data_IF_430623619314
#
_entry.id   IF_430623619314
#
_cell.length_a   1.000
_cell.length_b   1.000
_cell.length_c   1.000
_cell.angle_alpha   90.00
_cell.angle_beta   90.00
_cell.angle_gamma   90.00
#
_symmetry.space_group_name_H-M   'P 1'
#
loop_
_entity.id
_entity.type
_entity.pdbx_description
1 polymer ?
#
# COMPACT_ATOMS: atom_id res chain seq x y z
N UNK A 1 3.71 15.52 -7.58
CA UNK A 1 3.19 16.33 -5.88
C UNK A 1 4.45 16.86 -5.41
N UNK A 2 4.05 18.12 -5.65
CA UNK A 2 4.98 19.44 -5.37
C UNK A 2 4.51 19.94 -3.96
N UNK A 3 5.60 20.38 -2.80
CA UNK A 3 5.35 20.87 -1.86
C UNK A 3 6.49 21.76 -1.05
N UNK A 4 5.47 22.54 0.02
CA UNK A 4 6.55 23.75 0.01
C UNK A 4 7.74 23.37 1.33
N UNK A 5 9.41 23.88 0.92
CA UNK A 5 10.13 23.73 1.35
C UNK A 5 9.77 23.25 3.23
N UNK A 6 9.22 24.01 3.96
CA UNK A 6 8.89 24.04 4.80
C UNK A 6 7.89 22.50 5.75
N UNK A 7 8.10 21.33 4.92
CA UNK A 7 7.34 20.35 4.98
C UNK A 7 8.70 19.47 4.84
N UNK A 8 9.50 19.85 4.53
CA UNK A 8 11.40 19.31 4.49
C UNK A 8 10.64 17.94 3.80
N UNK A 9 10.28 17.76 2.76
CA UNK A 9 10.00 16.73 1.96
C UNK A 9 8.50 15.67 2.31
N UNK A 10 8.47 15.72 3.12
CA UNK A 10 6.96 14.98 3.87
C UNK A 10 6.08 15.51 3.27
N UNK A 11 5.97 14.78 2.07
CA UNK A 11 4.32 14.50 1.54
C UNK A 11 3.39 14.23 2.11
N UNK A 12 2.13 15.02 3.30
CA UNK A 12 1.63 14.07 4.28
C UNK A 12 0.39 15.18 4.29
N UNK A 13 -0.70 14.69 5.32
CA UNK A 13 -2.17 15.70 5.56
C UNK A 13 -1.27 16.78 6.09
N UNK A 14 -2.39 17.79 6.17
CA UNK A 14 -2.72 19.01 6.94
C UNK A 14 -2.33 18.90 8.37
N UNK A 15 -2.47 19.73 9.39
CA UNK A 15 -2.40 19.23 10.85
C UNK A 15 -4.01 18.92 11.34
N UNK A 16 -5.13 19.32 10.69
CA UNK A 16 -6.44 18.92 10.86
C UNK A 16 -6.70 17.73 9.90
N UNK A 17 -5.69 17.18 9.36
CA UNK A 17 -6.55 16.16 8.85
C UNK A 17 -7.36 16.23 7.31
N UNK A 18 -7.84 17.39 7.18
CA UNK A 18 -8.96 17.46 6.35
C UNK A 18 -8.39 18.27 4.83
N UNK A 19 -7.10 18.03 4.72
CA UNK A 19 -6.33 18.10 3.07
C UNK A 19 -5.04 17.41 3.01
N UNK A 20 -4.08 18.10 2.53
CA UNK A 20 -2.95 17.62 2.11
C UNK A 20 -1.91 18.51 1.90
N UNK A 21 -0.56 18.68 2.57
CA UNK A 21 0.52 19.43 2.65
C UNK A 21 0.49 19.68 1.00
N UNK A 22 0.54 19.39 0.07
CA UNK A 22 1.35 19.25 -1.33
C UNK A 22 0.11 19.57 -2.27
N UNK A 23 0.33 19.58 -3.57
CA UNK A 23 -0.63 19.84 -4.83
C UNK A 23 0.09 18.75 -5.89
N UNK A 24 -0.85 18.58 -6.86
CA UNK A 24 -0.88 17.45 -7.92
C UNK A 24 -0.53 18.11 -9.04
N UNK A 25 0.97 17.64 -9.44
CA UNK A 25 0.69 18.46 -11.28
C UNK A 25 1.17 17.09 -11.86
N UNK A 26 0.16 17.26 -13.75
CA UNK A 26 1.04 16.36 -14.53
C UNK A 26 1.77 17.26 -14.97
N UNK A 27 3.44 17.02 -15.37
CA UNK A 27 4.52 17.53 -16.56
C UNK A 27 5.19 16.78 -17.35
N UNK A 28 5.59 17.19 -18.26
CA UNK A 28 6.39 16.12 -18.94
C UNK A 28 7.70 16.14 -18.28
N UNK A 29 8.54 14.80 -18.49
CA UNK A 29 9.34 14.40 -17.73
C UNK A 29 10.97 15.43 -18.43
N UNK A 30 11.09 15.96 -19.08
CA UNK A 30 11.99 16.79 -19.51
C UNK A 30 11.91 17.87 -18.60
N UNK A 31 11.12 18.67 -18.34
CA UNK A 31 10.91 19.44 -17.66
C UNK A 31 10.87 19.32 -15.97
N UNK A 32 10.53 17.99 -15.93
CA UNK A 32 10.67 17.78 -14.52
C UNK A 32 12.29 17.56 -14.22
N UNK A 33 13.00 17.19 -14.77
CA UNK A 33 14.14 16.83 -14.63
C UNK A 33 14.97 18.26 -15.11
N UNK A 34 14.57 19.13 -15.84
CA UNK A 34 15.30 20.30 -15.92
C UNK A 34 14.86 21.45 -14.70
N UNK A 35 13.57 21.28 -14.28
CA UNK A 35 13.59 21.86 -12.59
C UNK A 35 13.65 20.96 -11.78
N UNK A 36 14.19 19.93 -11.78
CA UNK A 36 14.98 18.98 -10.44
C UNK A 36 16.37 19.73 -10.80
N UNK A 37 16.90 19.93 -11.95
CA UNK A 37 18.29 20.01 -11.73
C UNK A 37 18.95 21.97 -11.71
N UNK A 38 17.97 22.64 -11.75
CA UNK A 38 18.14 24.00 -11.50
C UNK A 38 17.95 24.26 -10.26
N UNK A 39 17.43 23.28 -9.27
CA UNK A 39 16.78 23.83 -7.94
C UNK A 39 18.17 22.64 -7.16
N UNK A 40 19.55 22.38 -7.53
CA UNK A 40 20.40 21.79 -6.71
C UNK A 40 20.93 22.95 -5.84
N UNK A 41 21.28 22.12 -4.39
CA UNK A 41 21.51 23.12 -4.03
C UNK A 41 20.91 24.45 -3.17
N UNK A 42 19.72 24.52 -3.47
CA UNK A 42 18.98 25.73 -2.91
C UNK A 42 17.80 25.07 -2.00
N UNK A 43 18.32 25.15 -0.51
CA UNK A 43 17.30 24.95 0.24
C UNK A 43 15.75 25.79 0.96
N UNK A 44 15.59 26.30 -0.46
CA UNK A 44 14.34 27.01 -0.69
C UNK A 44 13.37 26.01 -1.10
N UNK A 45 14.16 25.14 -2.26
CA UNK A 45 13.92 24.34 -3.48
C UNK A 45 12.42 24.07 -3.01
N UNK A 46 11.15 23.80 -3.54
CA UNK A 46 10.19 22.89 -3.30
C UNK A 46 10.58 21.86 -3.34
N UNK A 47 9.89 20.41 -2.31
CA UNK A 47 9.77 19.21 -2.42
C UNK A 47 8.88 18.65 -3.60
N UNK A 48 9.67 18.00 -4.75
CA UNK A 48 8.91 17.41 -5.80
C UNK A 48 9.20 15.91 -5.88
N UNK A 49 7.95 15.21 -6.26
CA UNK A 49 8.33 13.85 -6.02
C UNK A 49 7.18 13.21 -7.39
N UNK A 50 7.84 13.38 -8.78
CA UNK A 50 7.20 12.13 -9.47
C UNK A 50 7.02 10.74 -8.89
N UNK A 51 5.82 9.83 -9.24
CA UNK A 51 6.16 8.53 -8.58
C UNK A 51 5.06 7.66 -10.19
N UNK A 52 5.54 6.23 -10.18
CA UNK A 52 4.77 5.02 -10.59
C UNK A 52 5.47 5.27 -11.69
N UNK A 53 5.85 6.11 -12.37
CA UNK A 53 5.87 6.28 -14.19
C UNK A 53 6.49 4.88 -14.70
N UNK A 54 5.61 4.26 -15.46
CA UNK A 54 6.12 2.95 -16.57
C UNK A 54 7.38 3.40 -16.67
N UNK A 55 8.61 2.50 -16.83
CA UNK A 55 10.04 2.73 -17.39
C UNK A 55 9.75 2.63 -18.83
N UNK A 56 9.59 1.48 -19.57
CA UNK A 56 9.66 1.48 -20.73
C UNK A 56 8.48 2.22 -21.95
N UNK A 57 7.62 3.11 -20.91
CA UNK A 57 6.71 3.47 -21.57
C UNK A 57 7.65 5.22 -21.81
N UNK A 58 8.22 5.23 -20.81
CA UNK A 58 8.53 6.83 -20.79
C UNK A 58 10.50 6.77 -21.55
N UNK A 59 11.27 5.88 -21.36
CA UNK A 59 11.81 5.38 -22.06
C UNK A 59 12.08 4.08 -22.40
N UNK A 60 11.72 4.13 -23.94
CA UNK A 60 11.73 3.08 -25.29
C UNK A 60 13.10 2.27 -24.89
N UNK A 61 13.14 0.96 -25.04
CA UNK A 61 13.91 0.17 -24.95
C UNK A 61 14.92 -0.22 -23.27
N UNK A 62 14.18 0.73 -22.37
CA UNK A 62 14.37 0.52 -21.01
C UNK A 62 14.96 -0.95 -20.60
N UNK A 63 13.98 -1.81 -21.07
CA UNK A 63 14.29 -3.13 -20.14
C UNK A 63 15.40 -3.88 -20.77
N UNK A 64 15.49 -3.91 -22.27
CA UNK A 64 16.28 -4.57 -23.05
C UNK A 64 18.04 -3.79 -22.19
N UNK A 65 18.30 -2.80 -22.05
CA UNK A 65 19.06 -1.58 -21.52
C UNK A 65 19.48 -2.08 -20.10
N UNK A 66 18.27 -2.60 -19.31
CA UNK A 66 18.85 -2.57 -17.74
C UNK A 66 17.62 -3.70 -17.50
N UNK A 67 18.47 -5.02 -17.50
CA UNK A 67 17.77 -6.14 -16.66
C UNK A 67 17.75 -6.29 -15.72
N UNK A 68 17.03 -6.71 -14.97
CA UNK A 68 16.99 -7.34 -13.58
C UNK A 68 17.31 -8.50 -13.68
N UNK A 69 18.03 -9.26 -12.93
CA UNK A 69 18.90 -10.96 -13.16
C UNK A 69 18.10 -11.77 -12.13
N UNK A 70 16.71 -11.13 -11.88
CA UNK A 70 15.91 -11.60 -10.19
C UNK A 70 14.82 -12.02 -10.75
N UNK A 71 14.25 -13.02 -10.45
CA UNK A 71 12.76 -13.75 -10.94
C UNK A 71 11.63 -12.66 -10.78
N UNK A 72 11.61 -11.70 -11.36
CA UNK A 72 10.00 -10.80 -11.21
C UNK A 72 8.85 -11.08 -11.91
N UNK A 73 8.36 -12.06 -12.17
CA UNK A 73 6.98 -12.39 -13.17
C UNK A 73 6.30 -11.57 -13.45
N UNK A 74 5.87 -10.46 -14.53
CA UNK A 74 5.06 -9.87 -14.99
C UNK A 74 5.49 -8.07 -14.78
N UNK A 75 5.90 -8.25 -14.03
CA UNK A 75 6.98 -7.20 -12.98
C UNK A 75 7.20 -5.83 -14.27
N UNK A 76 6.59 -4.62 -14.40
CA UNK A 76 6.61 -3.57 -15.59
C UNK A 76 7.99 -2.97 -14.60
N UNK A 77 8.99 -2.55 -14.91
CA UNK A 77 9.45 -1.23 -14.12
C UNK A 77 9.08 -0.06 -13.91
N UNK A 78 9.10 0.55 -12.59
CA UNK A 78 8.45 1.63 -12.44
C UNK A 78 9.28 2.59 -11.71
N UNK A 79 9.38 4.17 -12.39
CA UNK A 79 10.28 5.15 -12.14
C UNK A 79 9.58 5.74 -10.98
N UNK A 80 10.31 6.23 -9.51
CA UNK A 80 10.12 7.46 -9.13
C UNK A 80 10.81 8.56 -9.05
N UNK A 81 11.07 9.77 -9.36
CA UNK A 81 11.46 10.61 -9.49
C UNK A 81 11.37 11.77 -8.36
N UNK A 82 12.51 12.49 -8.17
CA UNK A 82 12.07 13.44 -7.42
C UNK A 82 13.49 14.05 -6.62
N UNK A 83 13.16 14.95 -5.67
CA UNK A 83 14.33 14.96 -4.84
C UNK A 83 14.07 14.34 -3.29
N UNK A 84 14.81 15.40 -2.07
CA UNK A 84 14.77 14.82 -1.19
C UNK A 84 13.70 14.90 -0.75
N UNK A 85 12.88 13.77 -0.16
CA UNK A 85 11.31 13.56 -0.35
C UNK A 85 11.70 12.48 0.99
N UNK A 86 10.13 11.98 1.68
CA UNK A 86 9.97 11.17 3.14
C UNK A 86 8.65 10.80 2.77
N UNK A 87 8.35 9.27 2.33
CA UNK A 87 7.41 8.90 1.89
C UNK A 87 6.67 8.19 3.28
N UNK A 88 5.94 8.25 4.19
CA UNK A 88 5.41 7.73 5.56
C UNK A 88 4.92 6.71 5.62
N UNK A 89 5.33 5.51 6.54
CA UNK A 89 5.20 4.54 6.47
C UNK A 89 3.73 3.89 6.16
N UNK A 90 3.97 2.87 4.88
CA UNK A 90 2.71 1.96 4.58
C UNK A 90 3.77 0.97 4.23
N UNK A 91 2.12 -0.01 3.40
CA UNK A 91 2.55 -0.85 2.73
C UNK A 91 2.21 -1.46 1.35
N UNK A 92 2.80 -1.97 0.77
CA UNK A 92 2.23 -2.58 -0.56
C UNK A 92 1.82 -4.61 -0.41
N UNK A 93 0.71 -4.31 -1.36
CA UNK A 93 0.08 -5.39 -1.19
C UNK A 93 1.08 -6.54 -2.42
N UNK A 94 1.84 -5.71 -2.99
CA UNK A 94 2.70 -6.57 -3.82
C UNK A 94 3.93 -6.96 -3.30
N UNK A 95 4.89 -7.96 -3.65
CA UNK A 95 6.38 -7.41 -3.39
C UNK A 95 7.23 -6.99 -4.54
N UNK A 96 7.72 -6.43 -3.73
CA UNK A 96 9.00 -5.25 -4.29
C UNK A 96 10.19 -5.86 -4.52
N UNK A 97 11.16 -5.28 -5.89
CA UNK A 97 12.44 -5.05 -5.60
C UNK A 97 12.63 -3.73 -5.83
N UNK A 98 12.92 -3.29 -5.25
CA UNK A 98 13.22 -1.32 -5.07
C UNK A 98 14.76 -0.93 -5.60
N UNK A 99 15.26 -0.46 -6.88
CA UNK A 99 16.89 -0.49 -7.07
C UNK A 99 17.02 1.41 -7.24
N UNK A 100 18.15 1.71 -6.33
CA UNK A 100 18.54 2.87 -6.52
C UNK A 100 19.13 2.73 -7.72
N UNK A 101 18.91 3.95 -8.99
CA UNK A 101 19.27 4.63 -9.45
C UNK A 101 20.18 6.09 -9.27
N UNK A 102 19.88 6.91 -8.71
CA UNK A 102 20.83 7.62 -8.33
C UNK A 102 19.83 8.70 -6.66
N UNK A 103 20.89 9.23 -6.38
CA UNK A 103 20.75 9.80 -5.29
C UNK A 103 20.79 8.73 -3.81
N UNK A 104 19.78 8.99 -2.82
CA UNK A 104 20.28 8.03 -1.44
C UNK A 104 19.15 7.44 -0.80
N UNK A 105 18.80 6.37 -0.51
CA UNK A 105 17.76 6.29 0.27
C UNK A 105 17.82 4.88 1.60
N UNK A 106 17.10 5.35 2.33
CA UNK A 106 16.79 4.91 3.93
C UNK A 106 15.70 4.57 3.79
N UNK A 107 15.58 3.06 3.96
CA UNK A 107 14.29 2.18 3.81
C UNK A 107 14.31 1.75 5.55
N UNK A 108 12.92 1.59 5.97
CA UNK A 108 12.97 1.46 7.59
C UNK A 108 11.60 0.53 7.36
N UNK A 109 11.54 -0.96 7.56
CA UNK A 109 10.52 -2.16 7.48
C UNK A 109 10.18 -2.47 9.04
N UNK A 110 8.75 -2.46 8.44
CA UNK A 110 8.39 -3.34 10.03
C UNK A 110 7.55 -4.18 9.44
N UNK A 111 7.78 -5.78 10.65
CA UNK A 111 6.32 -7.14 10.46
C UNK A 111 5.41 -6.46 9.96
N UNK A 112 4.19 -7.34 8.82
CA UNK A 112 3.23 -7.02 8.72
C UNK A 112 2.47 -6.93 10.12
N UNK A 113 2.56 -7.56 10.97
CA UNK A 113 1.97 -7.73 12.28
C UNK A 113 1.89 -6.31 13.43
N UNK A 114 2.62 -5.62 13.15
CA UNK A 114 3.33 -4.35 13.76
C UNK A 114 2.10 -3.37 13.27
N UNK A 115 1.03 -3.86 12.54
CA UNK A 115 -0.23 -2.70 12.02
C UNK A 115 -0.69 -1.90 12.74
N UNK A 116 -0.88 -2.90 14.42
CA UNK A 116 -1.75 -1.99 15.50
C UNK A 116 -0.66 -1.10 16.46
N UNK A 117 0.73 -1.11 15.91
CA UNK A 117 1.77 -0.68 17.13
C UNK A 117 1.89 1.12 15.47
N UNK A 118 1.56 0.94 14.54
CA UNK A 118 2.11 1.64 12.89
C UNK A 118 1.37 3.15 13.43
N UNK A 119 -0.25 3.21 14.09
CA UNK A 119 -1.19 4.52 14.45
C UNK A 119 -1.46 4.63 12.82
N UNK A 120 -2.32 3.66 12.24
CA UNK A 120 -2.56 3.86 10.70
C UNK A 120 -3.49 5.01 10.69
N UNK A 121 -3.18 6.04 10.12
CA UNK A 121 -4.38 7.71 9.67
C UNK A 121 -5.63 6.81 8.98
N UNK A 122 -6.62 7.88 8.40
CA UNK A 122 -7.73 7.62 7.29
C UNK A 122 -7.78 6.79 6.73
N UNK A 123 -8.51 5.67 6.73
CA UNK A 123 -8.38 4.51 5.63
C UNK A 123 -9.00 5.08 4.78
N UNK A 124 -9.90 5.86 4.46
CA UNK A 124 -10.73 6.32 3.12
C UNK A 124 -10.44 7.30 2.73
N UNK A 125 -9.06 7.80 3.45
CA UNK A 125 -8.28 8.94 2.35
C UNK A 125 -7.20 9.06 2.77
N UNK A 126 -6.34 8.63 1.58
CA UNK A 126 -5.29 7.83 1.70
C UNK A 126 -4.48 9.27 0.87
N UNK A 127 -3.27 9.26 1.06
CA UNK A 127 -2.04 10.05 0.12
C UNK A 127 -1.93 9.33 -1.13
N UNK A 128 -1.82 8.14 -1.60
CA UNK A 128 -0.74 7.21 -2.51
C UNK A 128 -1.59 5.87 -2.89
N UNK A 129 -2.74 6.08 -2.42
CA UNK A 129 -3.81 4.41 -2.17
C UNK A 129 -3.98 3.86 -1.12
N UNK A 130 -2.69 3.28 -0.57
CA UNK A 130 -2.72 2.92 0.60
C UNK A 130 -2.75 3.56 1.99
N UNK A 131 -3.35 3.34 3.12
CA UNK A 131 -3.26 3.92 4.51
C UNK A 131 -2.14 4.48 4.93
N UNK A 132 -1.84 5.13 5.65
CA UNK A 132 -0.29 5.82 5.84
C UNK A 132 -0.18 5.84 7.65
N UNK A 133 0.12 5.43 8.37
CA UNK A 133 1.45 5.85 9.16
C UNK A 133 1.08 7.15 9.80
N UNK A 134 0.52 7.69 10.89
CA UNK A 134 0.50 9.29 11.09
C UNK A 134 2.05 9.38 12.03
N UNK A 135 2.39 8.40 11.77
CA UNK A 135 4.33 8.59 12.86
C UNK A 135 5.46 9.33 11.96
N UNK A 136 6.15 10.36 12.58
CA UNK A 136 6.67 10.83 12.16
C UNK A 136 8.20 10.32 11.94
N UNK A 137 8.74 9.37 11.39
CA UNK A 137 10.30 8.94 11.90
C UNK A 137 11.26 9.20 12.21
N UNK A 138 11.44 10.57 11.78
CA UNK A 138 12.27 11.40 12.13
C UNK A 138 12.48 12.07 13.28
N UNK A 139 10.91 12.15 13.84
CA UNK A 139 10.86 12.83 14.90
C UNK A 139 9.44 12.28 15.93
N UNK A 140 9.31 11.07 16.32
CA UNK A 140 8.25 9.79 16.76
C UNK A 140 8.05 10.73 18.24
N UNK A 141 6.23 11.29 18.46
CA UNK A 141 6.00 11.67 19.40
C UNK A 141 5.44 10.11 20.42
N UNK A 142 6.26 9.93 21.21
CA UNK A 142 5.95 9.06 22.14
C UNK A 142 4.65 8.89 22.78
N UNK A 143 4.83 10.14 23.13
CA UNK A 143 3.28 10.81 23.72
C UNK A 143 2.30 10.77 23.71
N UNK A 144 2.35 10.96 22.84
CA UNK A 144 0.79 10.77 21.87
C UNK A 144 0.90 9.44 21.01
N UNK A 145 2.05 8.53 20.53
CA UNK A 145 1.65 6.97 20.04
C UNK A 145 3.08 5.99 20.50
N UNK A 146 2.08 5.80 22.00
CA UNK A 146 3.27 4.86 23.41
C UNK A 146 3.26 3.72 22.37
N UNK A 147 2.40 3.07 21.52
CA UNK A 147 2.54 1.45 21.01
C UNK A 147 3.68 1.62 19.78
N UNK A 148 4.33 3.13 19.38
CA UNK A 148 5.04 2.94 18.40
C UNK A 148 6.67 2.36 18.85
N UNK A 149 6.56 1.89 20.26
CA UNK A 149 7.88 1.82 20.89
C UNK A 149 8.19 0.54 20.41
N UNK A 150 6.71 -0.45 20.35
CA UNK A 150 6.65 -2.25 20.12
C UNK A 150 7.62 -2.38 18.57
N UNK A 151 7.01 -1.46 17.55
CA UNK A 151 6.99 -1.33 16.05
C UNK A 151 8.52 -0.71 15.89
N UNK A 152 9.06 0.02 17.05
CA UNK A 152 10.63 0.20 16.52
C UNK A 152 11.19 -0.94 17.42
N UNK A 153 11.21 -1.57 17.77
CA UNK A 153 12.07 -2.98 18.78
C UNK A 153 11.86 -3.63 17.36
N UNK A 154 10.93 -3.83 16.56
CA UNK A 154 10.81 -4.93 15.60
C UNK A 154 11.60 -4.03 14.24
N UNK A 155 12.01 -3.09 13.83
CA UNK A 155 12.24 -2.39 12.66
C UNK A 155 13.39 -2.62 11.88
N UNK A 156 13.83 -2.81 10.80
CA UNK A 156 14.85 -3.02 9.83
C UNK A 156 15.30 -2.08 9.30
N UNK A 157 16.41 -1.73 9.27
CA UNK A 157 17.10 -0.24 8.43
C UNK A 157 17.74 -0.68 7.41
N UNK A 158 17.83 0.02 6.44
CA UNK A 158 18.63 -0.34 5.05
C UNK A 158 18.80 1.39 4.83
N UNK A 159 20.30 1.82 4.30
CA UNK A 159 20.42 2.60 3.54
C UNK A 159 21.32 2.35 2.37
N UNK A 160 20.49 2.78 1.28
CA UNK A 160 21.21 2.54 -0.04
C UNK A 160 21.81 3.10 -1.02
N UNK A 161 23.17 3.16 -1.63
CA UNK A 161 23.67 4.02 -2.69
C UNK A 161 23.33 4.03 -3.86
N UNK A 162 23.69 4.75 -4.88
CA UNK A 162 22.94 4.07 -6.28
C UNK A 162 23.78 2.79 -6.81
N UNK A 163 22.79 1.74 -7.02
CA UNK A 163 23.66 0.35 -7.89
C UNK A 163 22.33 -0.22 -6.77
N UNK A 164 22.62 -0.24 -5.29
CA UNK A 164 21.57 -0.96 -4.52
C UNK A 164 20.24 -1.44 -4.89
N UNK A 165 20.02 -2.22 -4.08
CA UNK A 165 18.72 -3.19 -4.53
C UNK A 165 18.39 -3.63 -2.98
N UNK A 166 16.64 -3.46 -2.78
CA UNK A 166 16.33 -3.70 -1.58
C UNK A 166 14.97 -4.38 -1.89
N UNK A 167 14.78 -6.08 -1.46
CA UNK A 167 13.65 -7.02 -1.29
C UNK A 167 12.72 -6.65 -0.05
N UNK A 168 11.48 -5.98 -1.01
CA UNK A 168 10.46 -5.67 0.36
C UNK A 168 9.04 -6.71 0.20
N UNK A 169 9.10 -7.58 0.79
CA UNK A 169 7.96 -8.33 0.89
C UNK A 169 6.51 -7.82 0.78
N UNK A 170 5.63 -8.47 0.41
CA UNK A 170 4.14 -7.99 0.38
C UNK A 170 3.78 -7.69 1.84
N UNK A 171 3.12 -7.01 2.14
CA UNK A 171 2.54 -6.84 3.16
C UNK A 171 3.22 -5.98 4.60
N UNK A 172 4.81 -5.87 4.32
CA UNK A 172 5.29 -5.32 4.79
C UNK A 172 5.49 -3.61 4.88
N UNK A 173 5.36 -3.52 6.21
CA UNK A 173 5.21 -2.15 6.35
C UNK A 173 6.77 -1.32 5.97
N UNK A 174 6.70 -0.12 5.33
CA UNK A 174 7.78 0.54 4.92
C UNK A 174 7.87 1.72 4.74
N UNK A 175 9.04 2.54 5.38
CA UNK A 175 9.27 4.06 5.30
C UNK A 175 10.37 4.25 4.53
N UNK A 176 10.18 5.29 3.37
CA UNK A 176 11.68 5.53 2.09
C UNK A 176 11.49 7.39 2.45
N UNK A 177 13.09 7.05 3.05
CA UNK A 177 13.87 8.60 2.70
C UNK A 177 14.65 8.63 1.67
N UNK A 178 14.35 9.72 0.36
CA UNK A 178 15.35 10.12 0.02
C UNK A 178 16.29 11.00 0.09
N UNK A 179 17.54 11.34 -0.35
CA UNK A 179 18.47 12.23 0.02
C UNK A 179 19.09 12.72 -0.99
N UNK A 180 19.50 14.14 -1.03
CA UNK A 180 20.07 15.02 -2.13
C UNK A 180 19.20 15.51 -3.13
N UNK A 181 19.77 16.44 -4.43
CA UNK A 181 19.02 17.01 -5.11
C UNK A 181 18.21 15.94 -6.57
N UNK A 182 18.36 15.13 -6.91
CA UNK A 182 18.22 14.21 -7.67
C UNK A 182 17.90 12.81 -7.55
N UNK A 183 17.07 12.58 -6.99
CA UNK A 183 16.66 10.60 -6.91
C UNK A 183 15.79 10.05 -7.53
N UNK A 184 16.40 9.08 -7.90
CA UNK A 184 15.73 7.88 -9.08
C UNK A 184 15.64 6.54 -8.47
N UNK A 185 14.46 6.07 -8.19
CA UNK A 185 14.76 4.49 -7.77
C UNK A 185 13.40 3.84 -9.09
N UNK A 186 14.23 2.38 -8.76
CA UNK A 186 12.63 1.60 -10.02
C UNK A 186 12.43 0.55 -9.00
N UNK A 187 11.55 0.50 -9.15
CA UNK A 187 10.38 -0.48 -8.35
C UNK A 187 10.11 -1.46 -9.47
N UNK A 188 9.89 -2.55 -9.15
CA UNK A 188 9.84 -4.13 -9.95
C UNK A 188 8.71 -4.60 -9.13
N UNK A 189 7.11 -4.36 -9.06
CA UNK A 189 6.24 -5.33 -8.22
C UNK A 189 5.57 -6.68 -9.30
N UNK A 190 5.30 -7.33 -7.96
CA UNK A 190 5.14 -8.91 -8.82
C UNK A 190 4.30 -9.19 -7.51
N UNK A 191 3.14 -10.21 -7.64
CA UNK A 191 2.23 -10.93 -7.04
C UNK A 191 1.32 -10.77 -6.90
N UNK A 192 0.68 -9.68 -7.45
CA UNK A 192 -0.84 -9.11 -7.23
C UNK A 192 -1.69 -10.28 -8.30
N UNK A 193 -1.89 -11.41 -7.33
CA UNK A 193 -2.92 -12.82 -8.49
C UNK A 193 -4.25 -12.29 -7.97
N UNK A 194 -4.47 -11.84 -6.39
CA UNK A 194 -6.06 -11.82 -5.85
C UNK A 194 -6.86 -11.06 -7.14
N UNK A 195 -7.68 -11.73 -7.43
CA UNK A 195 -8.93 -11.67 -8.11
C UNK A 195 -9.79 -10.06 -7.26
N UNK A 196 -9.30 -9.71 -6.12
CA UNK A 196 -9.87 -8.69 -5.07
C UNK A 196 -9.19 -8.01 -4.21
N UNK A 197 -9.08 -6.75 -3.68
CA UNK A 197 -8.33 -6.71 -2.94
C UNK A 197 -8.65 -6.83 -1.08
N UNK A 198 -8.01 -7.08 -0.32
CA UNK A 198 -7.95 -7.51 0.73
C UNK A 198 -8.73 -6.57 1.70
N UNK A 199 -8.10 -5.10 1.57
CA UNK A 199 -8.45 -4.27 1.80
C UNK A 199 -10.08 -3.40 1.67
N UNK A 200 -10.63 -4.09 0.33
CA UNK A 200 -11.72 -3.70 0.18
C UNK A 200 -12.66 -4.89 1.20
N UNK A 201 -12.75 -5.95 1.36
CA UNK A 201 -12.87 -6.59 2.25
C UNK A 201 -12.97 -6.71 3.62
N UNK A 202 -12.03 -5.75 3.75
CA UNK A 202 -12.07 -5.21 5.25
C UNK A 202 -12.89 -3.61 5.48
N UNK A 203 -12.93 -3.00 4.34
CA UNK A 203 -13.66 -1.53 4.61
C UNK A 203 -15.56 -2.39 4.44
N UNK A 204 -15.36 -3.63 3.72
CA UNK A 204 -16.97 -3.84 3.35
C UNK A 204 -17.21 -4.88 5.09
N UNK A 205 -16.58 -6.00 6.01
CA UNK A 205 -16.81 -5.99 7.33
C UNK A 205 -16.69 -5.00 8.42
N UNK A 206 -16.10 -3.68 8.23
CA UNK A 206 -16.54 -2.68 9.20
C UNK A 206 -18.19 -2.46 9.10
N UNK A 207 -18.43 -2.20 8.20
CA UNK A 207 -19.69 -1.72 7.69
C UNK A 207 -20.75 -3.30 8.19
N UNK A 208 -20.05 -4.07 7.98
CA UNK A 208 -21.13 -5.37 8.09
C UNK A 208 -21.11 -6.66 9.29
N UNK A 209 -19.96 -6.15 10.08
CA UNK A 209 -19.41 -6.76 10.92
C UNK A 209 -18.63 -5.90 12.66
N UNK A 210 -17.78 -4.78 12.52
CA UNK A 210 -17.54 -4.47 13.33
C UNK A 210 -18.48 -4.10 14.46
N UNK A 211 -19.59 -3.59 14.21
CA UNK A 211 -20.90 -2.97 15.10
C UNK A 211 -21.72 -3.63 15.38
N UNK A 212 -21.83 -4.71 15.46
CA UNK A 212 -22.78 -5.70 15.99
C UNK A 212 -22.48 -5.87 17.47
N UNK A 213 -23.67 -6.54 18.17
CA UNK A 213 -23.65 -7.07 19.64
C UNK A 213 -22.00 -7.92 19.60
N UNK A 214 -21.65 -7.75 20.61
CA UNK A 214 -20.49 -8.77 21.14
C UNK A 214 -20.49 -10.28 21.07
N UNK A 215 -22.10 -10.73 21.30
CA UNK A 215 -22.10 -12.28 20.72
C UNK A 215 -22.32 -12.36 19.30
N UNK A 216 -23.13 -11.81 19.01
CA UNK A 216 -23.28 -12.25 16.91
C UNK A 216 -21.70 -12.04 16.46
N UNK A 217 -20.82 -10.74 16.89
CA UNK A 217 -19.21 -10.03 16.39
C UNK A 217 -18.48 -11.65 16.54
N UNK A 218 -18.57 -11.93 17.44
CA UNK A 218 -17.90 -13.47 17.85
C UNK A 218 -18.42 -14.64 16.89
N UNK A 219 -19.58 -14.81 16.56
CA UNK A 219 -20.41 -16.10 16.19
C UNK A 219 -19.80 -15.97 14.44
N UNK A 220 -19.83 -14.52 14.17
CA UNK A 220 -19.30 -13.96 12.75
C UNK A 220 -17.93 -14.37 12.63
N UNK A 221 -17.08 -14.16 13.53
CA UNK A 221 -15.59 -13.95 14.06
C UNK A 221 -15.18 -15.74 13.34
N UNK A 222 -16.18 -16.85 13.98
CA UNK A 222 -16.10 -18.12 13.99
C UNK A 222 -15.88 -18.42 12.55
N UNK A 223 -17.10 -17.64 11.72
CA UNK A 223 -17.18 -18.40 10.34
C UNK A 223 -16.23 -17.71 9.34
N UNK A 224 -15.44 -16.33 9.52
CA UNK A 224 -14.43 -15.72 9.21
C UNK A 224 -12.95 -16.82 10.12
N UNK A 225 -12.85 -16.90 10.75
CA UNK A 225 -11.91 -18.34 11.24
C UNK A 225 -12.11 -20.07 9.85
N UNK A 226 -13.19 -19.88 10.32
CA UNK A 226 -13.95 -21.32 9.26
C UNK A 226 -13.44 -21.34 7.85
N UNK A 227 -13.99 -20.01 7.15
CA UNK A 227 -14.12 -19.93 5.77
C UNK A 227 -12.66 -19.31 5.42
N UNK A 228 -11.90 -18.26 6.07
CA UNK A 228 -11.26 -17.63 5.53
C UNK A 228 -9.62 -17.76 6.13
N UNK A 229 -9.25 -17.85 7.40
CA UNK A 229 -8.37 -17.60 8.14
C UNK A 229 -7.62 -18.72 8.70
N UNK A 230 -8.79 -19.72 9.19
CA UNK A 230 -8.03 -21.07 9.77
C UNK A 230 -7.22 -21.78 8.60
N UNK A 231 -6.70 -22.59 9.45
CA UNK A 231 -5.39 -23.96 8.31
C UNK A 231 -6.22 -24.82 7.50
N UNK A 232 -7.09 -24.91 7.99
CA UNK A 232 -7.85 -25.51 7.10
C UNK A 232 -9.21 -25.08 6.47
N UNK A 233 -9.22 -23.60 5.97
CA UNK A 233 -10.33 -22.85 5.04
C UNK A 233 -10.17 -23.58 3.65
N UNK A 234 -9.08 -23.74 3.46
CA UNK A 234 -9.49 -24.37 1.97
C UNK A 234 -10.20 -25.76 1.76
N UNK A 235 -10.78 -26.42 2.57
CA UNK A 235 -11.29 -28.06 2.94
C UNK A 235 -12.47 -27.86 3.63
N UNK A 236 -12.81 -26.52 3.99
CA UNK A 236 -14.27 -26.41 4.55
C UNK A 236 -15.83 -26.66 4.05
N UNK A 237 -15.74 -26.95 2.58
CA UNK A 237 -16.56 -27.77 1.78
C UNK A 237 -16.22 -28.97 1.51
N UNK A 238 -15.03 -29.54 1.96
CA UNK A 238 -14.75 -30.88 1.29
C UNK A 238 -15.66 -32.64 2.12
N UNK A 239 -17.13 -31.56 2.47
CA UNK A 239 -17.86 -32.68 2.93
C UNK A 239 -19.35 -32.93 1.87
N UNK A 240 -19.08 -31.80 0.76
CA UNK A 240 -19.68 -31.30 -0.06
C UNK A 240 -19.58 -32.18 -1.82
N UNK A 241 -20.25 -32.71 -2.29
CA UNK A 241 -19.95 -33.43 -3.62
C UNK A 241 -19.53 -32.09 -4.48
N UNK A 242 -18.43 -32.05 -5.08
CA UNK A 242 -17.62 -31.27 -5.88
C UNK A 242 -18.49 -29.96 -6.87
N UNK A 243 -19.39 -30.85 -7.95
CA UNK A 243 -20.73 -30.21 -8.28
C UNK A 243 -21.54 -29.22 -7.51
N UNK A 244 -21.59 -28.89 -6.25
CA UNK A 244 -22.05 -28.02 -5.11
C UNK A 244 -21.02 -27.23 -4.16
N UNK A 245 -19.76 -27.23 -4.31
CA UNK A 245 -19.15 -26.46 -3.51
C UNK A 245 -19.10 -25.31 -3.82
N UNK A 246 -19.40 -24.73 -5.13
CA UNK A 246 -19.87 -23.06 -5.46
C UNK A 246 -18.48 -22.49 -5.17
N UNK A 247 -18.52 -20.98 -4.47
CA UNK A 247 -17.71 -19.90 -4.21
C UNK A 247 -16.96 -20.38 -3.15
N UNK A 248 -17.08 -21.76 -2.89
CA UNK A 248 -16.14 -22.64 -1.70
C UNK A 248 -15.30 -24.02 -2.66
N UNK A 249 -15.79 -23.57 -4.11
CA UNK A 249 -14.72 -24.33 -5.19
C UNK A 249 -13.16 -23.90 -5.14
N UNK A 250 -12.51 -24.47 -5.79
CA UNK A 250 -10.63 -24.62 -6.19
C UNK A 250 -10.38 -23.29 -6.99
N UNK A 251 -9.69 -22.39 -6.56
CA UNK A 251 -9.24 -21.14 -7.53
C UNK A 251 -9.44 -21.27 -8.78
N UNK A 252 -10.29 -20.26 -9.56
CA UNK A 252 -10.85 -20.28 -10.72
C UNK A 252 -11.76 -18.98 -11.43
N UNK A 253 -11.20 -18.65 -13.14
CA UNK A 253 -11.78 -17.31 -13.07
C UNK A 253 -13.13 -17.20 -12.74
N UNK A 254 -13.95 -18.73 -13.47
CA UNK A 254 -15.68 -18.55 -12.92
C UNK A 254 -15.74 -18.45 -11.42
N UNK A 255 -15.26 -18.84 -10.75
CA UNK A 255 -15.53 -18.88 -9.16
C UNK A 255 -15.32 -17.48 -8.81
N UNK A 256 -14.50 -17.07 -9.17
CA UNK A 256 -13.78 -15.49 -9.06
C UNK A 256 -15.19 -14.46 -9.51
N UNK A 257 -15.77 -14.82 -10.76
CA UNK A 257 -16.91 -13.81 -11.12
C UNK A 257 -18.19 -14.29 -10.34
N UNK A 258 -18.46 -15.34 -10.26
CA UNK A 258 -19.40 -16.01 -8.82
C UNK A 258 -19.44 -15.22 -7.45
N UNK A 259 -18.20 -15.04 -7.16
CA UNK A 259 -18.39 -14.50 -5.86
C UNK A 259 -18.37 -12.78 -5.91
N UNK A 260 -18.08 -12.03 -7.03
CA UNK A 260 -18.10 -10.67 -7.41
C UNK A 260 -19.36 -10.59 -7.73
N UNK A 261 -20.57 -11.23 -8.45
CA UNK A 261 -21.60 -11.14 -8.90
C UNK A 261 -22.44 -11.21 -7.66
N UNK A 262 -22.33 -12.09 -6.32
CA UNK A 262 -22.71 -11.98 -5.56
C UNK A 262 -22.91 -11.18 -4.55
N UNK A 263 -21.60 -11.05 -4.17
CA UNK A 263 -21.41 -9.76 -3.35
C UNK A 263 -22.09 -8.13 -4.32
N UNK A 264 -21.95 -8.11 -5.14
CA UNK A 264 -22.40 -6.55 -6.18
C UNK A 264 -24.13 -6.69 -6.24
N UNK A 265 -24.75 -7.90 -6.28
CA UNK A 265 -26.29 -8.07 -5.44
C UNK A 265 -26.67 -7.64 -4.33
N UNK A 266 -25.80 -8.52 -3.55
CA UNK A 266 -25.91 -7.85 -2.04
C UNK A 266 -26.15 -6.41 -2.16
N UNK A 267 -24.99 -5.71 -2.10
CA UNK A 267 -24.79 -3.89 -1.95
C UNK A 267 -25.92 -3.60 -2.99
N UNK A 268 -26.22 -3.94 -3.97
CA UNK A 268 -27.36 -3.03 -4.42
C UNK A 268 -28.66 -3.27 -3.51
N UNK A 269 -29.34 -4.62 -3.43
CA UNK A 269 -30.39 -4.70 -2.66
C UNK A 269 -30.61 -3.79 -1.68
N UNK A 270 -29.72 -3.38 -0.84
CA UNK A 270 -29.56 -2.83 0.69
C UNK A 270 -29.63 -4.22 1.57
N UNK A 271 -29.31 -3.80 2.54
CA UNK A 271 -29.11 -4.65 4.26
C UNK A 271 -30.62 -5.20 4.46
N UNK A 272 -30.63 -6.45 4.84
CA UNK A 272 -32.00 -7.15 4.88
C UNK A 272 -33.12 -6.12 5.09
N UNK A 273 -33.74 -6.18 4.01
CA UNK A 273 -35.25 -6.02 4.06
C UNK A 273 -36.05 -5.92 5.10
N UNK A 274 -36.38 -4.73 5.64
CA UNK A 274 -37.71 -4.95 7.13
C UNK A 274 -38.45 -6.13 6.55
N UNK A 275 -38.42 -7.53 7.14
CA UNK A 275 -39.61 -8.42 6.64
C UNK A 275 -40.93 -7.70 7.23
N UNK A 276 -41.53 -7.81 6.46
CA UNK A 276 -43.21 -6.76 6.54
C UNK A 276 -43.48 -7.83 7.76
N UNK A 277 -44.19 -7.17 8.50
CA UNK A 277 -44.78 -8.01 10.02
C UNK A 277 -46.02 -9.11 9.62
N UNK A 278 -46.13 -9.70 9.60
CA UNK A 278 -47.02 -10.85 9.48
C UNK A 278 -47.97 -10.65 10.13
N UNK A 279 -48.83 -9.85 9.88
CA UNK A 279 -50.55 -9.92 10.42
C UNK A 279 -50.76 -11.09 10.42
#
# INVERSE_FOLDING_TARGET
MIAAPEVAGRFFYTPDLTGFNFTRAQVLLPILLDQLLAQDGDPAAPAIYAGAASAPDTFPGWIEANPLPLATPEATPRLWIGNASRVSTHYDVSSNIAAVVAGRRRFVLFPPDQGPNLYVGPLDRTIAGQPTSMIDLEAPDLASYPRFADAMATMQVAELEPGDAIYVPSLWWHDVKASGPLNVLVNFWWGQQAAASPFAALIHALLAVRDMPAGEREAVRSWFDHYVFGTNAAHAADHLPVAVRGVLGLPSHERAERIRDYVMQALERGGPASRPERR
#
